data_IF_950139885870
#
_entry.id   IF_950139885870
#
_cell.length_a   1.000
_cell.length_b   1.000
_cell.length_c   1.000
_cell.angle_alpha   90.00
_cell.angle_beta   90.00
_cell.angle_gamma   90.00
#
_symmetry.space_group_name_H-M   'P 1'
#
loop_
_entity.id
_entity.type
_entity.pdbx_description
1 polymer ?
#
# COMPACT_ATOMS: atom_id res chain seq x y z
N UNK A 1 -3.97 -20.65 0.59
CA UNK A 1 -4.42 -19.81 1.34
C UNK A 1 -4.86 -19.09 2.37
N UNK A 2 -3.25 -18.85 2.85
CA UNK A 2 -3.67 -18.61 4.30
C UNK A 2 -3.70 -16.60 4.11
N UNK A 3 -5.19 -16.30 4.23
CA UNK A 3 -5.51 -15.03 4.78
C UNK A 3 -4.87 -14.95 6.40
N UNK A 4 -3.46 -14.61 6.40
CA UNK A 4 -3.86 -15.05 8.31
C UNK A 4 -2.81 -13.76 9.11
N UNK A 5 -3.53 -13.09 9.84
CA UNK A 5 -2.95 -11.81 10.57
C UNK A 5 -1.80 -10.75 9.51
N UNK A 6 -2.79 -10.04 8.89
CA UNK A 6 -1.84 -8.61 8.82
C UNK A 6 -1.21 -8.03 9.98
N UNK A 7 0.15 -7.59 9.81
CA UNK A 7 1.22 -7.67 11.02
C UNK A 7 -0.16 -5.76 11.59
N UNK A 8 0.83 -5.51 12.52
CA UNK A 8 0.14 -4.53 13.68
C UNK A 8 0.08 -3.52 12.84
N UNK A 9 1.45 -3.50 12.00
CA UNK A 9 2.08 -1.95 11.45
C UNK A 9 1.59 -2.30 10.05
N UNK A 10 1.19 -3.05 9.32
CA UNK A 10 -0.04 -3.37 8.38
C UNK A 10 -0.91 -2.78 8.44
N UNK A 11 -1.68 -3.74 9.67
CA UNK A 11 -3.74 -3.25 10.16
C UNK A 11 -3.03 -1.10 10.38
N UNK A 12 -1.96 -1.18 11.17
CA UNK A 12 -1.87 0.56 11.26
C UNK A 12 -2.10 1.58 10.11
N UNK A 13 -0.88 1.17 9.17
CA UNK A 13 -0.77 1.28 7.64
C UNK A 13 -2.02 1.88 6.73
N UNK A 14 -2.97 0.71 6.39
CA UNK A 14 -4.15 0.59 5.88
C UNK A 14 -4.80 1.37 6.79
N UNK A 15 -5.09 1.49 7.97
CA UNK A 15 -6.39 2.26 9.03
C UNK A 15 -5.88 3.74 8.52
N UNK A 16 -4.85 3.80 8.53
CA UNK A 16 -4.29 6.05 8.59
C UNK A 16 -4.71 6.32 7.00
N UNK A 17 -4.36 5.35 5.73
CA UNK A 17 -4.37 5.59 4.90
C UNK A 17 -5.93 5.93 4.39
N UNK A 18 -6.90 4.44 4.32
CA UNK A 18 -7.90 4.94 4.34
C UNK A 18 -9.10 5.46 5.18
N UNK A 19 -8.66 6.04 6.32
CA UNK A 19 -9.27 6.88 7.45
C UNK A 19 -8.90 8.35 6.95
N UNK A 20 -7.46 7.97 6.49
CA UNK A 20 -7.34 10.27 6.21
C UNK A 20 -7.78 10.70 5.11
N UNK A 21 -7.90 9.64 4.03
CA UNK A 21 -7.95 10.03 2.55
C UNK A 21 -9.22 9.12 1.81
N UNK A 22 -10.54 9.90 1.79
CA UNK A 22 -11.65 9.05 1.65
C UNK A 22 -11.38 8.61 -0.09
N UNK A 23 -10.48 9.30 -1.11
CA UNK A 23 -10.29 9.16 -2.70
C UNK A 23 -10.03 7.39 -2.60
N UNK A 24 -8.57 7.07 -1.28
CA UNK A 24 -8.29 5.48 -1.38
C UNK A 24 -9.47 4.70 -1.55
N UNK A 25 -9.50 3.89 -2.54
CA UNK A 25 -10.15 2.98 -3.15
C UNK A 25 -9.96 2.14 -2.38
N UNK A 26 -8.49 1.64 -2.64
CA UNK A 26 -8.01 0.25 -1.85
C UNK A 26 -6.32 0.54 -1.23
N UNK A 27 -6.26 0.25 -0.13
CA UNK A 27 -4.74 -0.48 0.26
C UNK A 27 -4.44 -1.28 -0.13
N UNK A 28 -2.92 -1.94 -0.42
CA UNK A 28 -2.39 -2.81 -0.20
C UNK A 28 -1.45 -2.69 0.52
N UNK A 29 -1.06 -3.31 1.42
CA UNK A 29 0.17 -3.44 1.94
C UNK A 29 1.10 -5.05 1.92
N UNK A 30 2.67 -5.29 2.03
CA UNK A 30 2.77 -6.21 2.25
C UNK A 30 4.30 -6.03 2.19
N UNK A 31 5.36 -7.20 3.47
CA UNK A 31 6.55 -7.09 3.52
C UNK A 31 7.16 -7.57 1.85
N UNK A 32 8.17 -6.77 1.83
CA UNK A 32 9.32 -7.07 0.58
C UNK A 32 11.14 -7.45 1.21
N UNK A 33 11.27 -7.85 1.72
CA UNK A 33 12.88 -7.76 2.13
C UNK A 33 12.33 -7.39 3.57
N UNK A 34 13.29 -6.13 4.10
CA UNK A 34 13.71 -5.45 5.28
C UNK A 34 12.21 -4.67 4.87
N UNK A 35 11.86 -3.80 3.91
CA UNK A 35 10.87 -2.62 3.18
C UNK A 35 9.39 -3.31 3.98
N UNK A 36 8.54 -2.40 3.88
CA UNK A 36 7.13 -2.35 3.66
C UNK A 36 6.51 -1.99 2.74
N UNK A 37 6.19 -2.27 1.90
CA UNK A 37 5.40 -2.21 0.32
C UNK A 37 4.21 -2.10 0.56
N UNK A 38 4.13 -0.45 -0.22
CA UNK A 38 2.60 0.05 0.33
C UNK A 38 1.87 0.78 -1.07
N UNK A 39 1.13 0.07 -1.77
CA UNK A 39 0.38 0.73 -2.41
C UNK A 39 -1.26 1.53 -2.34
N UNK A 40 -1.28 2.52 -2.28
CA UNK A 40 -2.46 3.17 -2.26
C UNK A 40 -3.13 3.31 -4.01
N UNK A 41 -4.07 3.06 -3.97
CA UNK A 41 -5.20 2.92 -5.17
C UNK A 41 -6.11 4.05 -5.10
N UNK A 42 -6.17 5.27 -6.01
CA UNK A 42 -7.31 5.61 -6.46
C UNK A 42 -7.90 5.97 -7.89
N UNK A 43 -9.10 6.65 -7.84
CA UNK A 43 -9.55 6.89 -8.96
C UNK A 43 -8.48 7.62 -9.94
N UNK A 44 -8.84 8.98 -9.79
CA UNK A 44 -7.80 9.54 -10.52
C UNK A 44 -6.71 9.99 -9.11
N UNK A 45 -5.68 11.06 -9.96
CA UNK A 45 -4.68 11.49 -9.12
C UNK A 45 -5.29 13.21 -9.53
N UNK A 46 -5.17 13.75 -8.01
CA UNK A 46 -5.54 15.11 -8.02
C UNK A 46 -4.71 15.67 -7.01
N UNK A 47 -3.92 16.96 -7.13
CA UNK A 47 -3.28 17.28 -6.49
C UNK A 47 -3.26 17.37 -4.82
N UNK A 48 -4.64 17.71 -4.18
CA UNK A 48 -5.02 17.97 -3.30
C UNK A 48 -5.14 16.23 -2.85
N UNK A 49 -5.63 15.15 -3.47
CA UNK A 49 -5.39 14.09 -3.08
C UNK A 49 -4.00 13.47 -2.19
N UNK A 50 -3.30 13.69 -3.71
CA UNK A 50 -1.59 13.66 -3.61
C UNK A 50 -0.96 13.71 -2.19
N UNK A 51 -1.35 15.41 -1.77
CA UNK A 51 -0.98 15.78 -0.70
C UNK A 51 -1.36 14.95 0.83
N UNK A 52 -2.57 14.67 0.54
CA UNK A 52 -3.05 14.04 1.93
C UNK A 52 -2.24 12.89 1.80
N UNK A 53 -2.44 12.12 0.59
CA UNK A 53 -1.60 10.71 1.17
C UNK A 53 0.07 10.96 1.63
N UNK A 54 0.52 11.64 0.47
CA UNK A 54 2.18 12.26 1.34
C UNK A 54 2.06 12.43 2.70
N UNK A 55 1.26 13.41 3.35
CA UNK A 55 1.22 13.78 4.86
C UNK A 55 0.83 12.59 5.61
N UNK A 56 0.08 11.82 5.15
CA UNK A 56 -0.27 10.67 5.98
C UNK A 56 0.91 9.55 5.91
N UNK A 57 1.60 9.47 4.91
CA UNK A 57 3.07 8.39 4.72
C UNK A 57 3.82 9.09 5.46
N UNK A 58 4.03 10.46 5.61
CA UNK A 58 5.41 11.00 5.98
C UNK A 58 5.01 10.98 7.51
N UNK A 59 4.12 10.97 7.95
CA UNK A 59 3.61 10.51 9.82
C UNK A 59 3.55 9.51 10.24
N UNK A 60 3.48 8.33 8.97
CA UNK A 60 3.67 6.92 9.23
C UNK A 60 5.26 6.35 8.88
N UNK A 61 5.92 7.09 8.17
CA UNK A 61 7.89 7.19 8.33
C UNK A 61 8.08 7.77 9.78
N UNK A 62 7.26 8.62 10.26
CA UNK A 62 7.75 9.52 11.48
C UNK A 62 7.23 8.75 13.16
N UNK A 63 6.47 7.57 12.94
CA UNK A 63 5.86 6.93 13.58
C UNK A 63 6.62 5.36 13.68
N UNK A 64 6.86 4.84 12.71
CA UNK A 64 7.80 3.82 12.67
C UNK A 64 9.00 4.08 11.89
N UNK A 65 9.69 4.73 12.68
CA UNK A 65 10.67 5.20 11.89
C UNK A 65 12.30 3.83 11.88
N UNK A 66 12.04 2.91 12.77
CA UNK A 66 12.81 1.78 12.27
C UNK A 66 12.35 0.86 11.24
N UNK A 67 11.25 1.13 10.34
CA UNK A 67 10.84 0.34 9.20
C UNK A 67 11.33 1.32 7.92
N UNK A 68 11.12 0.16 7.15
CA UNK A 68 11.66 0.68 5.94
C UNK A 68 10.66 1.00 5.08
N UNK A 69 10.19 1.79 4.51
CA UNK A 69 8.65 1.54 3.72
C UNK A 69 9.17 2.31 2.31
N UNK A 70 8.74 1.92 1.04
CA UNK A 70 8.37 1.77 0.13
C UNK A 70 7.01 2.32 -0.70
N UNK A 71 6.62 3.31 -0.46
CA UNK A 71 5.60 4.25 -1.06
C UNK A 71 5.16 4.70 -2.66
N UNK A 72 4.39 3.75 -2.84
CA UNK A 72 3.48 3.86 -4.46
C UNK A 72 1.74 4.56 -4.47
N UNK A 73 1.86 5.00 -5.46
CA UNK A 73 0.12 5.62 -5.57
C UNK A 73 -0.20 4.87 -6.97
N UNK A 74 -1.37 4.54 -7.02
CA UNK A 74 -1.43 4.03 -8.55
C UNK A 74 -2.98 4.96 -8.55
N UNK A 75 -2.94 5.28 -9.71
CA UNK A 75 -4.25 6.09 -10.07
C UNK A 75 -5.06 5.24 -10.81
N UNK A 76 -6.09 4.77 -11.02
CA UNK A 76 -7.15 3.63 -11.72
C UNK A 76 -7.25 4.08 -13.10
N UNK A 77 -7.33 5.88 -13.32
CA UNK A 77 -7.85 6.10 -14.89
C UNK A 77 -8.48 5.62 -15.54
N UNK A 78 -10.00 4.89 -15.00
CA UNK A 78 -10.93 4.11 -15.47
C UNK A 78 -10.71 2.72 -15.91
N UNK A 79 -9.53 2.37 -15.85
CA UNK A 79 -9.40 0.78 -15.65
C UNK A 79 -9.85 -0.23 -14.20
N UNK A 80 -10.52 -1.26 -14.80
CA UNK A 80 -11.47 -2.08 -13.46
C UNK A 80 -10.24 -2.59 -12.61
N UNK A 81 -10.64 -2.42 -11.18
CA UNK A 81 -9.72 -2.91 -9.68
C UNK A 81 -9.00 -3.93 -9.91
N UNK A 82 -9.28 -5.10 -10.58
CA UNK A 82 -9.19 -6.32 -11.04
C UNK A 82 -7.77 -6.48 -11.93
N UNK A 83 -8.11 -5.38 -12.92
CA UNK A 83 -6.82 -5.14 -13.93
C UNK A 83 -5.68 -4.62 -13.04
N UNK A 84 -6.02 -3.92 -12.19
CA UNK A 84 -4.57 -3.07 -11.24
C UNK A 84 -4.44 -4.58 -10.25
N UNK A 85 -5.13 -5.17 -9.55
CA UNK A 85 -4.55 -6.37 -9.04
C UNK A 85 -4.10 -7.08 -9.61
N UNK A 86 -4.53 -7.82 -11.01
CA UNK A 86 -3.93 -8.84 -11.92
C UNK A 86 -2.47 -8.64 -11.91
N UNK A 87 -2.76 -7.20 -12.16
CA UNK A 87 -0.91 -6.39 -12.63
C UNK A 87 -0.32 -6.38 -11.17
N UNK A 88 -0.80 -6.64 -10.43
CA UNK A 88 0.09 -6.51 -8.94
C UNK A 88 0.56 -7.98 -8.68
N UNK A 89 -0.20 -8.49 -9.16
CA UNK A 89 -0.44 -10.00 -8.77
C UNK A 89 0.90 -10.81 -8.34
N UNK A 90 2.26 -10.81 -9.65
CA UNK A 90 3.60 -11.11 -9.43
C UNK A 90 3.89 -10.23 -8.98
N UNK A 91 3.90 -9.26 -7.81
CA UNK A 91 4.60 -8.39 -7.27
C UNK A 91 4.21 -9.02 -5.84
N UNK A 92 3.09 -9.07 -6.02
CA UNK A 92 2.20 -9.56 -4.26
C UNK A 92 2.67 -11.28 -4.50
N UNK A 93 2.89 -11.70 -5.24
CA UNK A 93 3.62 -13.21 -5.21
C UNK A 93 4.97 -13.49 -5.33
N UNK A 94 5.91 -12.57 -5.33
CA UNK A 94 7.12 -12.17 -5.13
C UNK A 94 7.40 -13.10 -3.62
N UNK A 95 6.72 -13.42 -2.72
CA UNK A 95 6.80 -14.58 -1.70
C UNK A 95 7.20 -15.91 -1.61
N UNK A 96 8.52 -15.60 -2.33
CA UNK A 96 9.54 -17.21 -1.55
C UNK A 96 10.99 -16.42 -2.22
N UNK A 97 12.23 -16.74 -1.21
CA UNK A 97 13.10 -17.39 -1.72
C UNK A 97 12.92 -18.84 -1.17
N UNK A 98 13.08 -19.56 -2.68
CA UNK A 98 13.14 -21.14 -2.08
C UNK A 98 14.44 -21.12 -2.13
N UNK A 99 14.63 -21.37 -1.20
CA UNK A 99 15.82 -21.42 -0.20
C UNK A 99 16.03 -23.03 -0.55
N UNK A 100 16.98 -23.66 -1.42
CA UNK A 100 17.86 -25.01 -1.70
C UNK A 100 18.95 -25.03 -0.91
#
# INVERSE_FOLDING_TARGET
>A
MNAGMATAIEARVTRSLSGAVPEIERVLVYREGDALVVFSVVADEDEDTLDRIYAVERALMHEFNAEHFDFNVISRRGRAMSDILESLAPVLQCRVPTSI
#
